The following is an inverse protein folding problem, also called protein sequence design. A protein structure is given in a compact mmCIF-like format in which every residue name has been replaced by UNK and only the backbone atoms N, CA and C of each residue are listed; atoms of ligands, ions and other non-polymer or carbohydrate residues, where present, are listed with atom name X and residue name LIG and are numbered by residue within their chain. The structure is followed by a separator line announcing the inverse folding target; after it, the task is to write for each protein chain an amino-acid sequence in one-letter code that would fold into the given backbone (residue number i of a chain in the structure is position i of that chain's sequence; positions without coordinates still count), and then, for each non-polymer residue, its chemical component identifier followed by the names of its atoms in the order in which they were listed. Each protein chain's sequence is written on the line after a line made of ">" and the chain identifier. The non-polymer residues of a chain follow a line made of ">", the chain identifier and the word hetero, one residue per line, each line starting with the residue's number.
data_IF_872047894432
#
_entry.id   IF_872047894432
#
_cell.length_a   1.000
_cell.length_b   1.000
_cell.length_c   1.000
_cell.angle_alpha   90.00
_cell.angle_beta   90.00
_cell.angle_gamma   90.00
#
_symmetry.space_group_name_H-M   'P 1'
#
loop_
_entity.id
_entity.type
_entity.pdbx_description
1 polymer ?
#
# COMPACT_ATOMS: atom_id res chain seq x y z
N UNK A 1 -13.09 -14.59 21.19
CA UNK A 1 -12.18 -15.84 20.41
C UNK A 1 -10.93 -14.53 19.28
N UNK A 2 -11.50 -13.04 18.98
CA UNK A 2 -11.22 -12.08 18.19
C UNK A 2 -9.57 -11.16 19.40
N UNK A 3 -9.95 -11.47 20.45
CA UNK A 3 -9.13 -10.69 21.26
C UNK A 3 -7.92 -10.76 21.58
N UNK A 4 -7.21 -12.24 21.03
CA UNK A 4 -5.99 -12.88 21.50
C UNK A 4 -4.95 -13.11 20.47
N UNK A 5 -5.27 -12.91 19.11
CA UNK A 5 -4.42 -13.58 18.17
C UNK A 5 -3.24 -12.34 17.58
N UNK A 6 -3.36 -10.82 17.69
CA UNK A 6 -2.39 -10.01 18.24
C UNK A 6 -1.82 -9.59 19.55
N UNK A 7 -0.46 -10.04 19.88
CA UNK A 7 -0.38 -9.02 21.28
C UNK A 7 -0.37 -7.37 21.32
N UNK A 8 -1.62 -7.12 22.08
CA UNK A 8 -1.77 -5.40 22.22
C UNK A 8 -0.80 -4.34 22.10
N UNK A 9 0.39 -5.30 22.74
CA UNK A 9 1.46 -3.96 22.91
C UNK A 9 2.44 -4.05 21.81
N UNK A 10 2.22 -4.99 20.82
CA UNK A 10 3.14 -5.42 19.99
C UNK A 10 3.12 -4.73 18.62
N UNK A 11 1.79 -4.98 18.23
CA UNK A 11 1.27 -4.21 16.87
C UNK A 11 0.34 -3.38 17.31
N UNK A 12 0.23 -2.23 16.91
CA UNK A 12 -0.88 -0.96 17.24
C UNK A 12 -2.28 -1.44 16.28
N UNK A 13 -1.59 -1.17 14.86
CA UNK A 13 -2.87 -1.36 13.67
C UNK A 13 -2.56 -2.84 12.79
N UNK A 14 -3.43 -3.33 12.30
CA UNK A 14 -3.56 -4.16 11.84
C UNK A 14 -4.74 -4.32 10.61
N UNK A 15 -4.47 -5.53 9.47
CA UNK A 15 -5.88 -5.72 9.00
C UNK A 15 -5.74 -6.79 8.23
N UNK A 16 -6.77 -7.70 7.82
CA UNK A 16 -6.74 -8.97 7.53
C UNK A 16 -7.63 -8.91 6.67
N UNK A 17 -7.62 -9.44 5.66
CA UNK A 17 -8.58 -9.43 4.25
C UNK A 17 -8.46 -10.50 2.82
N UNK A 18 -9.50 -11.00 2.90
CA UNK A 18 -9.87 -11.64 1.78
C UNK A 18 -9.10 -11.01 0.20
N UNK A 19 -8.37 -11.62 -0.38
CA UNK A 19 -7.91 -10.63 -1.78
C UNK A 19 -8.86 -10.93 -2.46
N UNK A 20 -9.91 -11.93 -2.62
CA UNK A 20 -10.77 -12.12 -3.79
C UNK A 20 -11.96 -11.41 -3.96
N UNK A 21 -12.04 -11.40 -2.37
CA UNK A 21 -13.66 -10.46 -2.23
C UNK A 21 -13.55 -9.49 -1.21
N UNK A 22 -12.42 -8.92 -0.49
CA UNK A 22 -12.13 -7.94 -0.02
C UNK A 22 -12.67 -7.97 1.03
N UNK A 23 -13.25 -8.91 1.38
CA UNK A 23 -13.68 -8.97 2.95
C UNK A 23 -12.79 -9.12 3.72
N UNK A 24 -13.24 -7.92 4.79
CA UNK A 24 -12.16 -7.83 6.31
C UNK A 24 -12.55 -8.75 7.13
N UNK A 25 -11.68 -9.69 7.55
CA UNK A 25 -11.61 -10.55 8.69
C UNK A 25 -11.38 -10.24 9.80
N UNK A 26 -10.11 -9.51 10.17
CA UNK A 26 -10.05 -8.84 11.25
C UNK A 26 -9.24 -7.59 11.01
N UNK A 27 -9.76 -6.74 11.68
CA UNK A 27 -10.11 -5.24 12.04
C UNK A 27 -9.17 -4.82 13.54
N UNK A 28 -8.05 -3.64 13.57
CA UNK A 28 -7.33 -3.38 14.66
C UNK A 28 -6.86 -2.19 14.48
N UNK A 29 -7.86 -1.25 14.34
CA UNK A 29 -7.58 0.33 13.56
C UNK A 29 -7.45 0.23 12.36
N UNK A 30 -8.07 -0.17 11.44
CA UNK A 30 -7.21 -0.35 9.83
C UNK A 30 -7.43 1.01 9.63
N UNK A 31 -8.43 1.89 9.48
CA UNK A 31 -8.30 2.84 8.59
C UNK A 31 -7.77 4.28 9.64
N UNK A 32 -6.94 3.96 10.62
CA UNK A 32 -6.25 4.82 11.51
C UNK A 32 -4.47 5.21 10.22
N UNK A 33 -4.47 6.85 9.82
CA UNK A 33 -3.61 7.43 9.50
C UNK A 33 -2.31 6.97 10.20
N UNK A 34 -0.87 6.15 9.13
CA UNK A 34 0.14 5.88 9.76
C UNK A 34 1.58 6.17 8.61
N UNK A 35 2.39 6.76 8.78
CA UNK A 35 3.64 6.31 7.96
C UNK A 35 3.58 4.81 7.24
N UNK A 36 3.77 4.60 5.78
CA UNK A 36 3.76 3.57 5.52
C UNK A 36 5.37 3.00 5.45
N UNK A 37 6.00 3.54 5.56
CA UNK A 37 7.80 3.53 4.79
C UNK A 37 8.16 3.23 3.81
N UNK A 38 9.08 2.07 3.72
CA UNK A 38 8.82 1.15 2.24
C UNK A 38 7.79 0.28 1.74
N UNK A 39 6.88 0.44 2.28
CA UNK A 39 5.48 -0.17 1.87
C UNK A 39 4.69 0.37 0.66
N UNK A 40 5.01 1.68 0.56
CA UNK A 40 4.87 2.53 -0.96
C UNK A 40 5.27 2.11 -1.82
N UNK A 41 6.25 1.19 -1.87
CA UNK A 41 6.92 0.73 -2.91
C UNK A 41 5.68 -0.34 -3.82
N UNK A 42 5.15 -0.66 -3.06
CA UNK A 42 4.16 -1.44 -3.56
C UNK A 42 3.37 -0.44 -4.43
N UNK A 43 2.67 0.38 -4.38
CA UNK A 43 2.11 1.38 -5.51
C UNK A 43 3.30 1.78 -6.10
N UNK A 44 4.16 2.29 -5.88
CA UNK A 44 5.56 2.59 -6.89
C UNK A 44 5.55 1.55 -8.07
N UNK A 45 5.77 0.28 -7.55
CA UNK A 45 5.71 -0.72 -8.59
C UNK A 45 4.35 -1.11 -9.55
N UNK A 46 3.19 -0.71 -8.69
CA UNK A 46 2.20 -0.97 -9.14
C UNK A 46 1.88 -0.14 -10.75
N UNK A 47 2.22 1.37 -10.26
CA UNK A 47 2.16 2.48 -11.47
C UNK A 47 3.10 1.86 -12.78
N UNK A 48 4.28 1.65 -11.98
CA UNK A 48 5.41 1.29 -12.90
C UNK A 48 5.36 0.49 -13.63
N UNK A 49 5.00 -0.63 -13.47
CA UNK A 49 4.46 -1.93 -13.91
C UNK A 49 3.52 -2.08 -15.35
N UNK A 50 1.99 -1.27 -14.59
CA UNK A 50 1.26 -0.56 -15.83
C UNK A 50 1.33 -0.10 -16.31
N UNK A 51 2.63 1.19 -16.42
CA UNK A 51 2.71 1.85 -17.49
C UNK A 51 4.35 2.71 -18.45
N UNK A 52 5.08 0.82 -18.22
CA UNK A 52 6.44 0.95 -18.73
C UNK A 52 6.21 -0.78 -19.23
N UNK A 53 7.25 -1.02 -20.11
CA UNK A 53 7.41 -2.26 -20.64
C UNK A 53 9.21 -2.64 -19.55
N UNK A 54 9.12 -3.94 -19.24
CA UNK A 54 10.33 -4.96 -18.37
C UNK A 54 11.72 -4.52 -19.40
N UNK A 55 11.42 -3.89 -20.73
CA UNK A 55 12.61 -3.72 -21.73
C UNK A 55 13.10 -2.62 -21.80
N UNK A 56 12.00 -1.46 -21.12
CA UNK A 56 12.76 -0.17 -21.39
C UNK A 56 14.10 0.24 -20.33
N UNK A 57 14.67 0.66 -21.24
CA UNK A 57 16.17 1.23 -20.48
C UNK A 57 15.90 2.08 -19.64
N UNK A 58 16.11 2.52 -18.06
CA UNK A 58 16.59 3.20 -17.15
C UNK A 58 17.86 3.52 -16.57
N UNK A 59 17.91 5.07 -16.98
CA UNK A 59 19.39 5.66 -16.66
C UNK A 59 19.26 6.59 -15.60
N UNK A 60 20.25 6.23 -15.27
CA UNK A 60 20.04 6.83 -13.73
C UNK A 60 20.78 8.39 -14.13
N UNK A 61 19.80 9.62 -13.57
CA UNK A 61 20.27 10.81 -13.26
C UNK A 61 20.40 10.96 -12.07
N UNK A 62 20.52 12.78 -11.65
CA UNK A 62 20.98 13.62 -10.52
C UNK A 62 19.48 12.86 -9.67
N UNK A 63 18.59 12.63 -10.23
CA UNK A 63 17.23 12.37 -9.57
C UNK A 63 17.42 11.07 -8.73
N UNK A 64 17.41 10.08 -9.40
CA UNK A 64 18.02 9.03 -8.77
C UNK A 64 19.10 8.67 -7.65
N UNK A 65 20.38 9.20 -8.50
CA UNK A 65 21.74 9.30 -7.34
C UNK A 65 21.72 9.73 -6.06
N UNK A 66 20.83 11.18 -5.86
CA UNK A 66 20.43 11.70 -4.78
C UNK A 66 20.28 10.67 -3.30
N UNK A 67 19.19 9.53 -3.09
CA UNK A 67 19.03 8.70 -2.26
C UNK A 67 20.04 7.49 -2.08
N UNK A 68 21.04 7.49 -2.48
CA UNK A 68 22.08 6.68 -2.41
C UNK A 68 22.76 7.29 -1.44
N UNK A 69 22.50 7.09 0.17
CA UNK A 69 22.89 7.11 1.03
C UNK A 69 23.76 5.89 2.35
N UNK A 70 24.42 6.02 2.86
CA UNK A 70 24.71 5.24 3.81
C UNK A 70 23.94 4.68 4.52
N UNK A 71 22.75 5.17 5.02
CA UNK A 71 21.84 4.55 5.49
C UNK A 71 20.46 4.43 4.85
N UNK A 72 20.19 4.37 3.48
CA UNK A 72 19.60 4.14 2.88
C UNK A 72 19.71 2.49 2.01
N UNK A 73 18.19 1.96 2.21
CA UNK A 73 18.38 0.97 1.22
C UNK A 73 18.08 1.46 -0.12
N UNK A 74 19.47 0.81 -0.78
CA UNK A 74 19.78 0.69 -2.29
C UNK A 74 20.48 0.15 -2.69
N UNK A 75 21.26 -0.05 -4.43
CA UNK A 75 22.15 -1.26 -4.84
C UNK A 75 23.57 -0.61 -5.30
N UNK A 76 23.68 1.07 -4.77
CA UNK A 76 24.84 2.21 -5.23
C UNK A 76 24.68 2.16 -6.55
N UNK A 77 24.00 2.61 -6.89
CA UNK A 77 23.53 3.06 -8.80
C UNK A 77 24.34 4.33 -9.12
N UNK A 78 24.97 4.45 -10.20
CA UNK A 78 25.42 5.32 -10.45
C UNK A 78 25.42 6.46 -11.13
N UNK A 79 25.30 7.86 -11.75
CA UNK A 79 25.03 8.69 -12.09
C UNK A 79 25.52 8.10 -13.77
N UNK A 80 24.60 8.32 -14.65
CA UNK A 80 24.75 7.35 -16.23
C UNK A 80 24.46 6.03 -16.40
N UNK A 81 24.43 5.05 -14.87
CA UNK A 81 23.91 3.38 -15.06
C UNK A 81 23.07 3.88 -15.71
N UNK A 82 22.77 2.44 -16.42
CA UNK A 82 21.45 1.70 -17.30
C UNK A 82 21.31 0.62 -17.02
N UNK A 83 20.31 0.14 -16.82
CA UNK A 83 19.78 -0.93 -16.23
C UNK A 83 18.13 -1.30 -17.28
N UNK A 84 17.59 -2.51 -16.95
CA UNK A 84 16.15 -2.07 -17.81
C UNK A 84 15.30 -2.17 -16.70
N UNK A 85 14.37 -1.64 -17.05
CA UNK A 85 13.15 -1.51 -16.02
C UNK A 85 12.58 -2.43 -15.24
N UNK A 86 12.52 -3.96 -15.80
CA UNK A 86 12.83 -4.98 -14.93
C UNK A 86 14.16 -5.21 -14.05
N UNK A 87 14.79 -5.04 -13.97
CA UNK A 87 15.69 -4.98 -13.03
C UNK A 87 15.45 -3.87 -11.87
N UNK A 88 15.24 -2.59 -12.59
CA UNK A 88 14.58 -1.46 -11.83
C UNK A 88 13.64 -2.04 -10.51
N UNK A 89 12.41 -2.88 -11.02
CA UNK A 89 10.99 -3.61 -10.48
C UNK A 89 11.91 -4.33 -9.42
N UNK A 90 12.87 -5.11 -9.75
CA UNK A 90 13.58 -6.07 -8.83
C UNK A 90 14.59 -5.68 -7.98
N UNK A 91 15.13 -4.44 -8.34
CA UNK A 91 15.74 -3.90 -7.05
C UNK A 91 14.79 -3.52 -6.46
N UNK A 92 14.13 -2.42 -6.45
CA UNK A 92 12.66 -1.96 -5.93
C UNK A 92 12.26 -2.80 -4.81
N UNK A 93 11.85 -3.75 -5.30
CA UNK A 93 11.39 -4.87 -4.33
C UNK A 93 11.92 -5.85 -3.75
N UNK A 94 13.31 -6.40 -4.11
CA UNK A 94 13.64 -7.06 -3.16
C UNK A 94 14.54 -6.43 -2.11
N UNK A 95 15.89 -5.47 -2.56
CA UNK A 95 16.72 -4.38 -2.22
C UNK A 95 15.66 -3.40 -1.14
N UNK A 96 14.66 -3.35 -1.56
CA UNK A 96 13.70 -1.71 -1.14
C UNK A 96 15.00 -0.59 -1.74
N UNK A 97 15.31 -0.66 -2.78
CA UNK A 97 16.44 0.29 -3.06
C UNK A 97 15.64 2.03 -3.79
N UNK A 98 15.77 2.73 -2.95
CA UNK A 98 15.27 3.91 -3.00
C UNK A 98 15.69 5.07 -3.58
N UNK A 99 16.73 4.98 -4.23
CA UNK A 99 16.89 5.45 -5.62
C UNK A 99 16.40 5.02 -6.98
N UNK A 100 16.07 3.24 -6.65
CA UNK A 100 16.19 2.89 -7.71
C UNK A 100 14.08 3.29 -8.07
N UNK A 101 13.32 3.91 -6.94
CA UNK A 101 12.07 4.42 -6.94
C UNK A 101 12.15 5.47 -7.03
N UNK A 102 13.12 6.62 -6.89
CA UNK A 102 13.07 8.03 -7.45
C UNK A 102 13.37 7.76 -9.40
N UNK A 103 14.29 7.06 -9.06
CA UNK A 103 14.82 6.77 -10.68
C UNK A 103 13.64 6.54 -11.62
N UNK A 104 12.39 5.30 -11.41
CA UNK A 104 11.57 4.70 -11.81
C UNK A 104 10.50 5.91 -12.13
N UNK A 105 10.32 6.08 -10.86
CA UNK A 105 9.43 7.57 -10.80
C UNK A 105 9.60 8.95 -12.05
N UNK A 106 10.69 9.23 -12.17
CA UNK A 106 11.37 10.24 -13.34
C UNK A 106 10.79 9.52 -14.60
N UNK A 107 11.63 8.42 -14.95
CA UNK A 107 11.46 7.75 -16.29
C UNK A 107 10.03 7.53 -16.70
N UNK A 108 8.83 7.23 -15.92
CA UNK A 108 7.68 6.86 -16.08
C UNK A 108 6.83 8.10 -15.93
N UNK A 109 7.08 8.85 -14.89
CA UNK A 109 6.44 10.61 -14.98
C UNK A 109 6.96 11.18 -15.89
N UNK A 110 8.03 11.08 -16.44
CA UNK A 110 8.97 12.23 -16.47
C UNK A 110 9.48 13.63 -15.69
N UNK A 111 8.82 13.34 -14.44
CA UNK A 111 8.93 13.85 -13.42
C UNK A 111 8.44 13.05 -12.12
N UNK A 112 9.45 13.20 -11.17
CA UNK A 112 9.00 12.27 -10.05
C UNK A 112 7.94 12.65 -9.26
N UNK A 113 7.57 13.94 -9.56
CA UNK A 113 6.06 14.71 -9.11
C UNK A 113 4.86 14.35 -9.81
N UNK A 114 5.13 14.39 -10.92
CA UNK A 114 4.26 14.19 -11.99
C UNK A 114 3.68 12.21 -11.58
N UNK A 115 5.04 11.61 -11.19
CA UNK A 115 4.53 9.81 -11.05
C UNK A 115 3.88 10.05 -9.96
N UNK A 116 4.46 10.49 -8.59
CA UNK A 116 3.30 11.28 -7.54
C UNK A 116 2.28 11.03 -7.63
N UNK A 117 1.77 11.87 -8.72
CA UNK A 117 0.80 12.52 -9.03
C UNK A 117 -0.77 11.23 -9.36
N UNK A 118 0.34 10.48 -10.32
CA UNK A 118 -0.06 9.49 -10.67
C UNK A 118 -0.59 8.18 -9.65
N UNK A 119 0.67 7.87 -8.47
CA UNK A 119 0.42 7.28 -7.64
C UNK A 119 -0.81 7.67 -6.50
N UNK A 120 -1.31 9.06 -6.69
CA UNK A 120 -2.46 9.17 -5.53
C UNK A 120 -3.60 9.09 -6.40
N UNK A 121 -3.31 9.17 -7.48
CA UNK A 121 -4.57 9.15 -8.99
C UNK A 121 -4.78 7.59 -8.67
N UNK A 122 -4.27 6.91 -8.40
CA UNK A 122 -4.25 5.59 -9.01
C UNK A 122 -5.03 5.02 -7.23
N UNK A 123 -4.47 5.89 -6.26
CA UNK A 123 -4.94 5.41 -4.78
C UNK A 123 -6.60 5.34 -4.59
N UNK A 124 -6.69 7.02 -5.68
CA UNK A 124 -8.36 7.64 -5.51
C UNK A 124 -8.88 5.87 -6.70
N UNK A 125 -8.37 5.72 -7.59
CA UNK A 125 -8.82 4.61 -8.43
C UNK A 125 -9.07 2.91 -7.08
N UNK A 126 -8.31 3.04 -6.60
CA UNK A 126 -8.18 1.97 -5.54
C UNK A 126 -9.65 1.98 -4.30
N UNK A 127 -10.27 3.48 -4.46
CA UNK A 127 -10.94 3.45 -3.23
C UNK A 127 -9.48 3.84 -2.23
N UNK A 128 -8.53 4.02 -2.36
CA UNK A 128 -8.32 4.45 -0.56
C UNK A 128 -8.04 5.66 -0.27
N UNK A 129 -8.95 5.67 1.08
CA UNK A 129 -9.61 7.13 1.12
C UNK A 129 -8.82 7.91 2.35
N UNK A 130 -7.39 7.16 3.03
CA UNK A 130 -6.90 6.85 4.18
C UNK A 130 -5.49 7.39 3.72
N UNK A 131 -4.95 7.88 2.76
CA UNK A 131 -3.44 7.50 1.69
C UNK A 131 -3.47 8.83 0.45
N UNK A 132 -2.15 9.18 0.70
CA UNK A 132 -1.57 10.08 0.18
C UNK A 132 0.13 9.88 0.17
N UNK A 133 0.42 9.78 -0.79
CA UNK A 133 2.26 9.92 -1.32
C UNK A 133 2.16 11.02 -1.78
N UNK A 134 3.53 11.54 -0.70
CA UNK A 134 4.55 12.76 -1.47
C UNK A 134 5.81 12.57 -2.28
N UNK A 135 6.43 10.97 -2.49
CA UNK A 135 7.45 10.40 -2.91
C UNK A 135 7.33 9.06 -3.28
N UNK A 136 8.20 8.42 -4.11
CA UNK A 136 8.14 7.15 -4.53
C UNK A 136 8.78 6.03 -3.85
N UNK A 137 9.23 6.47 -2.50
CA UNK A 137 10.35 5.41 -1.86
C UNK A 137 9.64 5.33 -0.48
N UNK A 138 9.28 5.93 0.03
CA UNK A 138 8.12 6.03 1.32
C UNK A 138 9.47 6.65 2.61
N UNK A 139 9.92 7.78 1.66
CA UNK A 139 10.74 8.24 2.70
C UNK A 139 10.12 8.97 3.35
N UNK A 140 10.68 9.40 4.53
CA UNK A 140 9.59 10.51 5.80
C UNK A 140 9.43 11.51 5.40
N UNK A 141 8.17 11.99 5.18
CA UNK A 141 7.46 13.46 4.83
C UNK A 141 6.20 13.18 5.46
N UNK A 142 5.83 14.52 6.00
CA UNK A 142 4.79 14.92 6.75
C UNK A 142 3.22 14.45 5.93
N UNK A 143 3.56 14.61 4.73
CA UNK A 143 1.98 14.39 3.74
C UNK A 143 2.34 13.00 3.28
N UNK A 144 3.14 12.40 3.97
CA UNK A 144 3.22 10.77 3.37
C UNK A 144 2.65 9.62 4.38
N UNK A 145 1.24 9.47 3.94
CA UNK A 145 1.00 8.77 5.22
C UNK A 145 -0.22 7.52 4.05
N UNK A 146 -0.50 6.35 4.98
CA UNK A 146 -1.63 5.13 4.46
C UNK A 146 -2.28 5.04 5.54
N UNK A 147 -2.99 3.97 5.55
CA UNK A 147 -3.70 3.02 6.35
C UNK A 147 -3.40 1.36 6.48
N UNK A 148 -3.71 1.02 7.26
CA UNK A 148 -3.83 -0.68 7.05
C UNK A 148 -4.70 -1.01 6.12
N UNK A 149 -5.89 -0.74 5.74
CA UNK A 149 -6.84 -1.01 5.04
C UNK A 149 -6.58 -0.42 3.76
N UNK A 150 -6.20 0.78 3.65
CA UNK A 150 -5.58 1.27 2.27
C UNK A 150 -4.38 0.86 1.39
N UNK A 151 -3.02 0.14 2.39
CA UNK A 151 -2.12 -1.19 1.63
C UNK A 151 -2.63 -2.29 1.53
N UNK A 152 -3.85 -2.83 2.07
CA UNK A 152 -4.40 -4.23 1.67
C UNK A 152 -5.07 -4.18 0.64
N UNK A 153 -5.85 -2.79 0.09
CA UNK A 153 -6.50 -2.65 -1.25
C UNK A 153 -5.31 -2.19 -1.97
N UNK A 154 -4.47 -1.55 -1.84
CA UNK A 154 -3.29 -1.51 -2.51
C UNK A 154 -2.70 -3.00 -3.32
N UNK A 155 -2.03 -3.64 -2.17
CA UNK A 155 -1.75 -5.57 -2.68
C UNK A 155 -2.43 -6.23 -3.12
N UNK A 156 -4.20 -5.74 -2.87
CA UNK A 156 -5.11 -6.50 -3.80
C UNK A 156 -5.05 -6.17 -5.02
N UNK A 157 -4.48 -4.69 -5.18
CA UNK A 157 -4.12 -4.32 -6.62
C UNK A 157 -3.09 -4.85 -7.59
N UNK A 158 -1.73 -5.22 -6.76
CA UNK A 158 -0.77 -5.66 -6.73
C UNK A 158 -0.73 -7.21 -7.01
N UNK A 159 -1.97 -8.12 -6.84
CA UNK A 159 -2.15 -9.87 -6.93
C UNK A 159 -2.79 -9.64 -8.07
N UNK A 160 -3.86 -8.74 -8.34
CA UNK A 160 -4.34 -8.91 -9.46
C UNK A 160 -3.64 -8.72 -10.75
N UNK A 161 -2.21 -7.72 -10.92
CA UNK A 161 -1.50 -7.84 -11.91
C UNK A 161 -0.66 -9.33 -12.02
N UNK A 162 -0.83 -9.62 -13.46
CA UNK A 162 0.19 -11.29 -13.64
C UNK A 162 1.91 -10.65 -13.59
N UNK A 163 1.81 -9.30 -13.97
CA UNK A 163 3.73 -9.05 -14.05
C UNK A 163 3.90 -8.67 -12.62
N UNK A 164 3.31 -7.89 -11.70
CA UNK A 164 3.71 -8.03 -10.04
C UNK A 164 3.71 -9.43 -9.62
N UNK A 165 2.87 -9.87 -9.92
CA UNK A 165 2.94 -11.01 -9.17
C UNK A 165 4.42 -11.90 -9.00
N UNK A 166 4.21 -12.04 -10.71
CA UNK A 166 5.84 -12.24 -10.76
C UNK A 166 7.30 -11.67 -10.36
N UNK A 167 7.31 -10.55 -10.16
CA UNK A 167 7.86 -10.13 -9.19
C UNK A 167 7.91 -10.31 -7.91
N UNK A 168 6.72 -10.55 -6.84
CA UNK A 168 6.72 -10.72 -5.96
C UNK A 168 6.91 -11.81 -5.45
N UNK A 169 7.04 -13.08 -6.08
CA UNK A 169 7.25 -14.33 -6.26
C UNK A 169 8.71 -14.43 -5.77
N UNK A 170 9.68 -13.49 -6.55
CA UNK A 170 11.21 -13.62 -6.44
C UNK A 170 11.75 -13.12 -4.65
N UNK A 171 12.08 -14.31 -4.30
CA UNK A 171 12.75 -14.00 -3.40
C UNK A 171 14.46 -13.80 -3.65
N UNK A 172 15.38 -14.35 -4.74
CA UNK A 172 16.59 -14.35 -5.00
C UNK A 172 16.62 -13.49 -6.92
N UNK A 173 17.20 -12.52 -7.08
CA UNK A 173 17.60 -12.24 -8.04
C UNK A 173 18.91 -11.50 -8.52
N UNK A 174 19.28 -11.69 -9.56
CA UNK A 174 21.17 -11.69 -10.56
C UNK A 174 20.23 -9.69 -11.16
N UNK A 175 21.08 -8.68 -11.00
CA UNK A 175 21.26 -7.69 -11.76
C UNK A 175 22.47 -7.88 -12.97
N UNK A 176 22.52 -8.26 -14.57
CA UNK A 176 23.94 -8.41 -14.63
C UNK A 176 24.48 -7.29 -14.70
N UNK A 177 26.19 -7.32 -15.49
CA UNK A 177 26.88 -6.38 -15.39
C UNK A 177 25.72 -5.07 -15.96
N UNK A 178 26.49 -4.12 -15.53
CA UNK A 178 25.73 -2.77 -16.28
C UNK A 178 27.09 -1.82 -17.07
N UNK A 179 26.77 -0.79 -17.75
CA UNK A 179 27.35 -0.01 -18.57
C UNK A 179 28.82 0.47 -17.50
N UNK A 180 28.57 0.44 -16.24
CA UNK A 180 29.25 0.88 -15.50
C UNK A 180 29.47 0.09 -13.89
N UNK A 181 28.88 -1.05 -13.53
CA UNK A 181 28.88 -1.82 -12.52
C UNK A 181 28.92 -3.10 -12.76
N UNK A 182 29.69 -4.20 -12.37
CA UNK A 182 29.34 -5.50 -12.18
C UNK A 182 28.42 -6.22 -11.52
N UNK A 183 27.96 -7.01 -11.86
CA UNK A 183 26.49 -8.00 -11.44
C UNK A 183 26.42 -7.46 -10.05
N UNK A 184 25.27 -7.62 -9.65
CA UNK A 184 24.55 -7.74 -8.59
C UNK A 184 23.83 -8.96 -8.15
N UNK A 185 24.00 -9.32 -7.23
CA UNK A 185 23.21 -10.40 -6.31
C UNK A 185 22.32 -10.27 -5.19
N UNK A 186 21.18 -10.18 -5.22
CA UNK A 186 20.03 -9.49 -3.96
C UNK A 186 19.59 -10.61 -3.81
N UNK A 187 19.59 -10.69 -2.52
CA UNK A 187 18.34 -11.47 -1.49
C UNK A 187 17.51 -10.83 -0.75
N UNK A 188 15.92 -11.34 -0.71
CA UNK A 188 14.78 -10.91 -0.15
C UNK A 188 14.95 -10.92 1.53
N UNK A 189 15.24 -9.37 2.00
CA UNK A 189 14.73 -8.78 3.21
C UNK A 189 13.44 -9.74 4.62
N UNK A 190 12.34 -10.07 3.56
CA UNK A 190 11.04 -10.88 4.16
C UNK A 190 11.39 -12.11 4.54
N UNK A 191 11.30 -12.46 6.03
CA UNK A 191 11.37 -13.17 7.05
C UNK A 191 10.57 -14.42 6.30
N UNK A 192 9.02 -14.26 6.26
CA UNK A 192 8.15 -14.98 6.15
C UNK A 192 8.80 -15.57 4.48
N UNK A 193 9.00 -15.37 3.52
CA UNK A 193 9.69 -15.54 2.14
C UNK A 193 11.41 -16.72 2.11
N UNK A 194 12.43 -16.56 3.68
CA UNK A 194 13.49 -16.73 3.73
C UNK A 194 13.17 -18.34 4.20
N UNK A 195 13.53 -19.13 3.28
CA UNK A 195 13.63 -20.72 3.66
C UNK A 195 14.29 -20.56 4.83
N UNK A 196 15.33 -20.16 5.30
CA UNK A 196 16.47 -20.37 6.10
C UNK A 196 16.18 -19.29 7.81
N UNK A 197 15.16 -18.99 7.59
CA UNK A 197 14.41 -18.14 8.39
C UNK A 197 13.43 -18.93 9.71
N UNK A 198 13.74 -18.97 10.76
CA UNK A 198 12.68 -19.43 11.99
C UNK A 198 11.23 -18.73 11.71
N UNK A 199 11.45 -17.53 10.89
CA UNK A 199 10.42 -17.08 10.56
C UNK A 199 9.68 -17.82 9.55
N UNK A 200 10.04 -18.44 8.41
CA UNK A 200 9.61 -19.26 7.08
C UNK A 200 8.19 -19.14 7.11
N UNK A 201 7.55 -18.77 6.53
CA UNK A 201 5.59 -19.10 6.50
C UNK A 201 6.00 -19.90 4.81
N UNK A 202 5.65 -21.38 4.48
CA UNK A 202 5.52 -21.81 3.39
C UNK A 202 4.53 -21.69 2.45
N UNK A 203 3.05 -20.85 2.79
CA UNK A 203 2.09 -20.05 2.27
C UNK A 203 2.08 -18.87 2.02
N UNK A 204 3.13 -18.23 2.08
CA UNK A 204 3.53 -16.54 1.84
C UNK A 204 4.11 -16.68 0.59
N UNK A 205 3.32 -15.72 -0.04
CA UNK A 205 3.07 -15.54 -1.53
C UNK A 205 4.31 -14.37 -2.28
N UNK A 206 4.53 -13.54 -1.13
CA UNK A 206 5.41 -12.07 -1.15
C UNK A 206 4.82 -11.00 -0.24
N UNK A 207 5.63 -10.06 -0.40
CA UNK A 207 4.84 -8.33 0.43
C UNK A 207 5.72 -7.44 0.56
N UNK A 208 5.77 -7.08 1.23
CA UNK A 208 6.79 -5.69 1.49
C UNK A 208 6.76 -4.95 3.02
N UNK A 209 8.57 -5.56 2.97
CA UNK A 209 8.31 -4.44 4.56
C UNK A 209 8.89 -3.06 4.28
N UNK A 210 8.56 -2.10 5.64
CA UNK A 210 9.04 -1.01 5.71
C UNK A 210 9.73 -0.90 7.45
N UNK A 211 10.69 0.64 7.21
CA UNK A 211 10.82 1.10 8.66
C UNK A 211 10.99 2.27 8.43
N UNK A 212 11.10 3.10 9.16
CA UNK A 212 11.59 4.21 9.51
C UNK A 212 11.26 4.61 10.85
N UNK A 213 11.89 5.66 12.01
CA UNK A 213 11.84 5.83 13.33
C UNK A 213 10.42 5.97 13.21
N UNK A 214 9.88 6.90 12.84
CA UNK A 214 8.69 7.58 12.83
C UNK A 214 7.82 6.57 12.61
N UNK A 215 7.60 5.53 11.56
CA UNK A 215 6.51 4.29 11.21
C UNK A 215 6.93 3.17 11.78
N UNK A 216 8.45 2.71 12.16
CA UNK A 216 8.71 1.48 13.35
C UNK A 216 8.50 0.68 11.93
N UNK A 217 8.35 -0.62 11.98
CA UNK A 217 8.00 -2.08 11.63
C UNK A 217 6.63 -1.60 10.82
N UNK A 218 6.78 -1.91 9.25
CA UNK A 218 5.61 -2.30 8.85
C UNK A 218 5.49 -3.53 7.87
N UNK A 219 4.60 -4.38 7.58
CA UNK A 219 4.79 -5.36 6.96
C UNK A 219 2.78 -5.68 6.08
N UNK A 220 3.22 -5.10 5.02
CA UNK A 220 2.23 -5.97 4.30
C UNK A 220 2.43 -7.11 3.34
N UNK A 221 1.76 -8.09 3.22
CA UNK A 221 2.19 -9.55 3.12
C UNK A 221 0.50 -10.44 2.48
N UNK A 222 0.98 -11.35 2.06
CA UNK A 222 -0.06 -12.41 1.35
C UNK A 222 0.24 -13.42 1.47
N UNK A 223 -0.41 -14.68 1.29
CA UNK A 223 -0.73 -16.21 1.68
C UNK A 223 -1.73 -16.86 0.63
N UNK A 224 -1.06 -17.63 0.80
CA UNK A 224 -2.06 -18.62 -0.53
C UNK A 224 -2.04 -19.79 -0.28
N UNK A 225 -3.19 -20.48 0.25
CA UNK A 225 -3.42 -21.95 0.60
C UNK A 225 -4.77 -22.40 -0.20
N UNK A 226 -4.81 -23.33 -1.07
CA UNK A 226 -5.32 -24.20 -1.46
C UNK A 226 -6.66 -23.41 -2.36
N UNK A 227 -6.21 -22.40 -2.79
CA UNK A 227 -6.74 -21.57 -4.22
C UNK A 227 -7.35 -20.53 -3.41
N UNK A 228 -7.46 -20.20 -2.07
CA UNK A 228 -7.35 -19.05 -1.32
C UNK A 228 -6.55 -18.02 -0.81
N UNK A 229 -6.57 -16.74 -1.32
CA UNK A 229 -5.79 -15.81 -0.73
C UNK A 229 -6.42 -15.25 0.22
N UNK A 230 -5.25 -14.34 1.05
CA UNK A 230 -5.63 -13.52 2.25
C UNK A 230 -4.65 -12.83 2.04
N UNK A 231 -4.43 -11.13 2.50
CA UNK A 231 -3.63 -10.18 2.91
C UNK A 231 -3.57 -9.87 4.49
N UNK A 232 -2.27 -9.92 4.80
CA UNK A 232 -2.49 -9.14 5.98
C UNK A 232 -1.33 -7.56 6.30
N UNK A 233 -1.70 -7.01 6.65
CA UNK A 233 -1.02 -5.97 7.04
C UNK A 233 -0.83 -5.72 8.69
N UNK A 234 0.32 -5.20 9.04
CA UNK A 234 0.28 -4.89 10.48
C UNK A 234 1.79 -3.97 10.22
N UNK A 235 1.27 -2.82 11.15
CA UNK A 235 2.18 -1.64 11.36
C UNK A 235 2.00 -0.84 12.60
N UNK A 236 3.31 -0.52 12.61
CA UNK A 236 3.94 0.14 14.14
C UNK A 236 4.24 -0.50 14.77
N UNK A 237 5.09 -2.14 14.53
CA UNK A 237 5.56 -2.58 15.65
C UNK A 237 6.80 -2.61 16.02
N UNK A 238 7.45 -2.91 17.38
CA UNK A 238 8.57 -2.62 17.59
C UNK A 238 9.88 -3.48 17.09
N UNK A 239 9.29 -4.36 16.45
CA UNK A 239 10.03 -5.07 15.52
C UNK A 239 9.53 -5.58 14.27
N UNK A 240 10.56 -6.34 13.26
CA UNK A 240 10.18 -7.20 11.63
C UNK A 240 9.10 -8.58 12.49
N UNK A 241 10.25 -9.15 13.59
CA UNK A 241 9.67 -10.78 13.67
C UNK A 241 8.22 -10.74 14.11
N UNK A 242 8.08 -9.36 15.31
CA UNK A 242 6.67 -8.80 15.49
C UNK A 242 5.73 -9.02 14.66
N UNK A 243 5.79 -8.85 13.48
CA UNK A 243 4.84 -8.34 12.40
C UNK A 243 5.15 -9.49 11.44
N UNK A 244 5.72 -10.90 11.29
CA UNK A 244 5.96 -11.48 11.08
C UNK A 244 5.26 -12.91 11.89
N UNK A 245 5.23 -13.03 12.73
CA UNK A 245 4.36 -13.96 13.67
C UNK A 245 3.21 -13.37 14.29
N UNK A 246 2.60 -11.95 13.59
CA UNK A 246 1.18 -11.44 13.79
C UNK A 246 0.77 -12.44 12.34
N UNK A 247 1.16 -11.47 11.78
CA UNK A 247 0.91 -12.10 9.96
C UNK A 247 0.65 -13.49 9.58
N UNK A 248 1.73 -14.40 10.10
CA UNK A 248 1.35 -15.77 10.53
C UNK A 248 0.25 -16.49 11.00
N UNK A 249 0.09 -15.38 12.69
CA UNK A 249 -0.96 -16.07 13.17
C UNK A 249 -2.71 -14.95 12.47
N UNK A 250 -2.73 -14.21 11.77
CA UNK A 250 -3.73 -13.74 10.93
C UNK A 250 -4.24 -14.57 9.84
N UNK A 251 -3.40 -15.27 9.15
CA UNK A 251 -2.96 -16.30 7.95
C UNK A 251 -4.17 -17.54 8.52
N UNK A 252 -3.45 -18.19 9.59
CA UNK A 252 -3.48 -19.36 9.70
C UNK A 252 -5.24 -19.23 10.33
N UNK A 253 -5.38 -18.46 11.62
CA UNK A 253 -6.72 -18.25 11.77
C UNK A 253 -7.77 -17.84 10.49
N UNK A 254 -7.79 -16.87 9.29
CA UNK A 254 -8.07 -16.71 8.55
C UNK A 254 -8.30 -18.49 7.46
N UNK A 255 -7.31 -18.97 7.02
CA UNK A 255 -7.33 -20.17 6.65
C UNK A 255 -7.87 -21.53 7.24
N UNK A 256 -8.12 -21.30 8.42
CA UNK A 256 -8.85 -22.26 9.65
C UNK A 256 -10.31 -22.10 9.73
N UNK A 257 -10.73 -20.55 9.45
CA UNK A 257 -11.87 -20.11 10.25
C UNK A 257 -13.04 -19.76 8.74
N UNK A 258 -12.48 -19.83 7.53
CA UNK A 258 -13.40 -18.93 7.13
C UNK A 258 -13.25 -20.24 5.67
N UNK A 259 -14.55 -19.59 4.57
CA UNK A 259 -14.61 -20.26 3.80
C UNK A 259 -15.10 -19.15 2.61
N UNK A 260 -15.12 -19.69 1.10
CA UNK A 260 -15.34 -19.05 0.08
C UNK A 260 -16.65 -19.63 -0.21
N UNK A 261 -17.98 -19.48 -0.20
CA UNK A 261 -19.22 -19.56 -1.40
C UNK A 261 -19.44 -18.79 -2.22
N UNK A 262 -19.87 -19.39 -3.40
CA UNK A 262 -20.55 -18.62 -4.83
C UNK A 262 -22.39 -18.49 -4.42
N UNK A 263 -22.50 -17.36 -4.79
CA UNK A 263 -23.90 -16.84 -4.09
C UNK A 263 -24.21 -15.88 -5.69
N UNK A 264 -24.93 -16.56 -6.63
CA UNK A 264 -25.16 -16.32 -7.66
C UNK A 264 -24.18 -15.72 -8.92
N UNK A 265 -23.22 -16.27 -8.85
CA UNK A 265 -21.81 -15.77 -9.57
C UNK A 265 -21.18 -14.93 -8.81
N UNK A 266 -21.22 -14.61 -7.32
CA UNK A 266 -20.64 -13.45 -6.69
C UNK A 266 -19.84 -14.63 -5.62
N UNK A 267 -18.52 -14.31 -5.23
CA UNK A 267 -17.80 -15.22 -4.50
C UNK A 267 -18.01 -14.31 -3.31
N UNK A 268 -18.22 -15.08 -1.89
CA UNK A 268 -18.35 -14.12 -0.81
C UNK A 268 -17.60 -15.35 0.37
N UNK A 269 -17.16 -14.19 1.61
CA UNK A 269 -16.35 -14.59 2.56
C UNK A 269 -17.04 -15.05 3.48
N UNK A 270 -17.43 -15.87 3.99
CA UNK A 270 -18.39 -17.21 4.97
C UNK A 270 -16.85 -17.23 6.25
N UNK A 271 -18.02 -17.64 7.39
CA UNK A 271 -17.17 -18.20 8.31
C UNK A 271 -16.97 -20.11 8.18
N UNK A 272 -16.75 -20.74 8.11
CA UNK A 272 -16.19 -22.30 7.74
C UNK A 272 -17.42 -23.09 8.31
N UNK A 273 -18.53 -23.93 7.44
CA UNK A 273 -19.50 -24.62 7.43
C UNK A 273 -20.48 -23.74 6.97
N UNK A 274 -20.26 -22.30 6.95
CA UNK A 274 -21.46 -21.35 6.55
C UNK A 274 -22.49 -22.21 4.77
N UNK A 275 -23.64 -22.19 4.64
CA UNK A 275 -23.77 -22.12 3.32
C UNK A 275 -24.76 -20.83 3.25
N UNK A 276 -25.42 -20.75 1.53
CA UNK A 276 -25.96 -19.53 1.50
C UNK A 276 -28.10 -19.88 1.97
N UNK A 277 -27.96 -20.87 2.59
CA UNK A 277 -29.13 -20.83 3.05
C UNK A 277 -28.66 -20.45 4.59
N UNK A 278 -27.83 -20.33 5.15
CA UNK A 278 -27.80 -19.65 6.50
C UNK A 278 -27.87 -18.18 6.33
N UNK A 279 -27.52 -17.37 5.49
CA UNK A 279 -27.72 -16.15 5.02
C UNK A 279 -28.92 -15.63 4.99
N UNK A 280 -28.96 -14.31 5.69
CA UNK A 280 -30.25 -13.44 5.40
C UNK A 280 -30.16 -12.36 4.42
N UNK A 281 -30.92 -11.59 3.87
CA UNK A 281 -31.36 -11.12 2.78
C UNK A 281 -31.81 -9.81 2.63
N UNK A 282 -31.44 -8.24 3.03
CA UNK A 282 -32.14 -7.35 2.58
C UNK A 282 -31.69 -6.31 0.87
N UNK A 283 -32.25 -6.05 0.57
CA UNK A 283 -32.01 -4.67 -0.72
C UNK A 283 -32.22 -3.14 -0.39
N UNK A 284 -30.90 -2.99 -1.21
CA UNK A 284 -30.32 -1.61 -1.35
C UNK A 284 -30.58 -1.24 -2.68
N UNK A 285 -30.42 0.33 -3.22
CA UNK A 285 -30.45 0.19 -4.40
C UNK A 285 -29.35 1.32 -4.62
N UNK A 286 -28.18 1.61 -5.08
CA UNK A 286 -27.02 1.89 -5.36
C UNK A 286 -26.65 2.43 -6.65
N UNK A 287 -26.53 3.84 -7.16
CA UNK A 287 -26.29 4.57 -8.71
C UNK A 287 -27.23 3.27 -9.43
N UNK A 288 -28.66 3.33 -9.34
CA UNK A 288 -29.71 3.15 -10.09
C UNK A 288 -30.00 1.90 -10.21
N UNK A 289 -29.21 1.21 -9.51
CA UNK A 289 -28.78 -0.42 -9.67
C UNK A 289 -29.73 -0.79 -7.87
N UNK A 290 -30.27 -2.27 -8.44
CA UNK A 290 -30.70 -2.83 -7.44
C UNK A 290 -29.76 -3.94 -7.06
N UNK A 291 -29.46 -3.80 -5.66
CA UNK A 291 -28.50 -4.72 -4.73
C UNK A 291 -29.33 -5.76 -4.10
N UNK A 292 -28.85 -6.83 -3.84
CA UNK A 292 -29.27 -7.54 -3.02
C UNK A 292 -28.08 -7.95 -1.98
N UNK A 293 -27.98 -7.57 -0.47
CA UNK A 293 -26.88 -7.41 0.23
C UNK A 293 -27.19 -9.04 0.98
N UNK A 294 -26.62 -9.33 1.43
CA UNK A 294 -26.26 -10.35 2.16
C UNK A 294 -25.00 -10.28 3.65
N UNK A 295 -26.01 -11.48 4.66
CA UNK A 295 -25.58 -11.14 5.75
C UNK A 295 -25.83 -12.37 6.53
N UNK A 296 -24.45 -13.05 7.01
CA UNK A 296 -24.78 -13.96 8.31
C UNK A 296 -24.44 -13.37 9.85
N UNK A 297 -25.09 -13.96 10.74
CA UNK A 297 -25.38 -13.43 12.21
C UNK A 297 -25.83 -11.67 12.06
N UNK A 298 -26.39 -11.32 10.74
CA UNK A 298 -26.31 -9.63 10.98
C UNK A 298 -25.19 -9.14 10.43
N UNK A 299 -23.91 -9.79 10.36
CA UNK A 299 -22.80 -8.72 9.78
C UNK A 299 -22.66 -9.35 8.06
N UNK A 300 -22.74 -7.96 7.65
CA UNK A 300 -22.32 -7.78 6.02
C UNK A 300 -21.22 -8.86 5.57
N UNK A 301 -21.64 -9.99 4.32
CA UNK A 301 -20.65 -10.70 4.06
C UNK A 301 -20.72 -10.15 2.41
N UNK A 302 -21.58 -9.63 1.79
CA UNK A 302 -21.19 -9.19 0.25
C UNK A 302 -22.84 -9.00 -0.20
N UNK A 303 -22.90 -8.28 -1.40
CA UNK A 303 -23.88 -8.21 -2.49
C UNK A 303 -24.27 -8.95 -3.97
N UNK A 304 -25.20 -9.06 -4.45
CA UNK A 304 -25.23 -8.87 -5.92
C UNK A 304 -26.48 -8.48 -6.37
N UNK A 305 -25.33 -7.83 -7.36
CA UNK A 305 -26.34 -6.44 -8.11
C UNK A 305 -27.22 -7.66 -8.83
N UNK A 306 -28.18 -7.24 -9.09
CA UNK A 306 -29.26 -7.36 -10.27
C UNK A 306 -28.70 -7.31 -11.48
N UNK A 307 -29.08 -8.26 -12.54
CA UNK A 307 -28.93 -8.16 -13.98
C UNK A 307 -29.91 -7.00 -14.51
N UNK A 308 -29.13 -6.59 -15.37
CA UNK A 308 -30.52 -5.49 -15.66
C UNK A 308 -31.29 -6.44 -17.03
N UNK A 309 -32.53 -6.55 -16.74
CA UNK A 309 -32.94 -7.22 -17.90
C UNK A 309 -32.07 -6.87 -19.21
N UNK A 310 -31.68 -7.68 -20.24
CA UNK A 310 -31.40 -7.42 -21.99
C UNK A 310 -32.80 -6.71 -21.82
N UNK A 311 -32.71 -5.54 -22.55
CA UNK A 311 -33.90 -5.05 -23.89
C UNK A 311 -33.66 -6.12 -25.02
N UNK A 312 -34.22 -6.82 -24.91
CA UNK A 312 -34.68 -7.88 -26.34
C UNK A 312 -34.77 -6.87 -27.16
N UNK A 313 -34.24 -6.54 -28.19
CA UNK A 313 -34.19 -5.75 -29.65
C UNK A 313 -35.87 -5.92 -29.94
N UNK A 314 -36.43 -5.11 -30.02
CA UNK A 314 -37.53 -5.21 -30.65
C UNK A 314 -37.36 -5.48 -32.30
N UNK A 315 -37.74 -7.15 -32.91
CA UNK A 315 -37.47 -7.47 -33.75
C UNK A 315 -38.17 -6.00 -34.33
N UNK A 316 -38.18 -5.08 -35.63
CA UNK A 316 -38.81 -4.60 -36.10
C UNK A 316 -39.07 -5.25 -37.74
N UNK A 317 -40.05 -5.40 -38.12
CA UNK A 317 -40.56 -6.05 -39.28
C UNK A 317 -40.25 -4.98 -40.42
N UNK A 318 -39.12 -5.86 -41.09
CA UNK A 318 -38.82 -4.29 -42.60
C UNK A 318 -40.33 -4.53 -43.46
N UNK A 319 -41.02 -3.33 -43.45
CA UNK A 319 -41.50 -3.52 -44.64
C UNK A 319 -40.14 -2.17 -45.59
N UNK A 320 -39.91 -2.82 -47.09
CA UNK A 320 -39.54 -2.35 -47.97
C UNK A 320 -39.81 -0.95 -48.59
N UNK A 321 -39.69 0.50 -48.70
CA UNK A 321 -40.09 0.71 -50.00
C UNK A 321 -38.80 2.02 -50.10
N UNK A 322 -38.34 2.00 -51.19
CA UNK A 322 -37.17 2.43 -51.63
C UNK A 322 -37.19 4.01 -52.24
N UNK A 323 -36.45 5.14 -52.07
CA UNK A 323 -35.79 5.87 -53.18
C UNK A 323 -35.05 6.97 -52.45
N UNK A 324 -33.98 6.81 -53.15
CA UNK A 324 -32.75 8.10 -53.71
C UNK A 324 -32.75 9.40 -52.94
N UNK A 325 -31.56 9.70 -52.40
CA UNK A 325 -30.38 10.58 -53.06
C UNK A 325 -30.51 12.11 -52.97
N UNK A 326 -29.14 12.23 -52.20
CA UNK A 326 -28.15 13.76 -52.47
C UNK A 326 -27.92 14.20 -51.17
N UNK A 327 -26.80 14.06 -51.22
CA UNK A 327 -25.63 15.33 -50.84
C UNK A 327 -26.07 16.59 -50.19
N UNK A 328 -25.67 17.22 -49.42
CA UNK A 328 -24.32 18.00 -48.98
C UNK A 328 -24.80 18.74 -47.83
N UNK A 329 -22.46 18.70 -47.24
CA UNK A 329 -22.27 20.10 -46.53
C UNK A 329 -22.59 21.25 -46.03
N UNK A 330 -22.33 21.33 -44.59
CA UNK A 330 -21.50 22.49 -44.36
C UNK A 330 -21.12 22.64 -42.62
N UNK A 331 -20.22 22.96 -42.57
CA UNK A 331 -19.58 23.29 -41.07
C UNK A 331 -20.50 24.50 -41.10
N UNK A 332 -20.33 24.89 -39.69
CA UNK A 332 -20.19 26.26 -38.80
C UNK A 332 -20.11 26.31 -37.21
N UNK A 333 -19.08 27.09 -36.99
CA UNK A 333 -18.39 27.62 -35.92
C UNK A 333 -19.15 28.41 -35.72
N UNK A 334 -19.76 28.66 -34.26
CA UNK A 334 -19.98 30.13 -33.21
C UNK A 334 -19.32 29.80 -31.55
N UNK A 335 -18.66 30.54 -31.22
CA UNK A 335 -18.24 30.89 -30.11
C UNK A 335 -18.99 31.48 -29.32
N UNK A 336 -18.95 31.36 -28.18
CA UNK A 336 -18.68 32.84 -27.07
C UNK A 336 -19.32 32.67 -26.02
N UNK A 337 -18.59 32.89 -24.57
CA UNK A 337 -18.52 33.88 -23.45
C UNK A 337 -20.27 33.61 -22.34
N UNK A 338 -19.25 33.28 -21.12
CA UNK A 338 -19.14 33.94 -19.85
C UNK A 338 -21.02 34.53 -19.14
N UNK A 339 -21.03 33.63 -17.92
CA UNK A 339 -20.92 34.96 -17.31
C UNK A 339 -21.51 33.77 -15.94
N UNK A 340 -20.88 34.44 -14.71
CA UNK A 340 -20.51 34.20 -13.36
C UNK A 340 -21.67 34.35 -12.65
N UNK A 341 -22.13 33.72 -11.73
CA UNK A 341 -22.93 34.21 -10.43
C UNK A 341 -21.87 33.16 -9.27
N UNK A 342 -21.68 34.10 -8.44
CA UNK A 342 -21.71 33.70 -6.94
C UNK A 342 -23.14 33.60 -6.23
N UNK A 343 -23.42 32.66 -5.43
CA UNK A 343 -23.60 32.72 -4.32
C UNK A 343 -23.80 32.46 -3.01
N UNK A 344 -23.43 32.75 -1.81
CA UNK A 344 -23.35 31.80 -0.61
C UNK A 344 -24.11 31.70 -0.31
N UNK A 345 -24.04 30.32 0.60
CA UNK A 345 -24.32 30.07 2.32
C UNK A 345 -23.69 29.08 2.90
N UNK A 346 -22.89 29.66 3.96
CA UNK A 346 -22.34 29.25 4.85
C UNK A 346 -23.28 27.86 5.79
N UNK A 347 -22.98 27.16 5.82
CA UNK A 347 -23.64 26.55 7.51
C UNK A 347 -22.55 25.39 7.81
N UNK A 348 -21.61 26.30 8.81
CA UNK A 348 -21.31 25.31 10.22
C UNK A 348 -21.68 24.86 10.46
N UNK A 349 -21.20 22.95 10.65
CA UNK A 349 -20.87 22.00 11.65
C UNK A 349 -19.60 22.49 12.47
N UNK A 350 -19.53 22.60 13.24
CA UNK A 350 -18.36 22.66 14.31
C UNK A 350 -18.45 21.41 15.13
N UNK A 351 -17.77 19.99 14.25
CA UNK A 351 -17.66 19.30 15.21
C UNK A 351 -16.16 19.26 15.65
N UNK A 352 -15.54 19.82 16.69
CA UNK A 352 -14.45 19.72 17.23
C UNK A 352 -13.57 18.57 17.25
N UNK A 353 -12.47 18.23 16.03
CA UNK A 353 -11.29 17.32 15.78
C UNK A 353 -10.24 18.18 15.52
N UNK A 354 -9.77 18.00 16.16
CA UNK A 354 -8.25 18.48 15.88
C UNK A 354 -7.65 18.14 14.80
N UNK A 355 -6.98 19.12 13.64
CA UNK A 355 -6.10 18.50 12.36
C UNK A 355 -5.11 18.03 13.00
N UNK A 356 -4.54 16.47 12.16
CA UNK A 356 -4.05 15.90 12.06
C UNK A 356 -2.34 16.77 12.30
N UNK A 357 -2.10 17.67 11.77
CA UNK A 357 -0.56 18.56 11.80
C UNK A 357 -0.83 18.58 13.50
N UNK A 358 -2.02 19.41 14.02
CA UNK A 358 -2.08 19.46 15.50
C UNK A 358 -1.77 18.37 16.42
N UNK A 359 -2.21 17.28 16.06
CA UNK A 359 -2.11 16.35 16.78
C UNK A 359 -0.53 15.56 16.92
N UNK A 360 0.37 15.44 15.32
CA UNK A 360 1.34 14.95 15.28
C UNK A 360 2.04 15.88 16.06
N UNK A 361 1.66 17.55 16.22
CA UNK A 361 2.79 18.51 16.76
C UNK A 361 2.75 18.21 18.15
N UNK A 362 1.01 18.11 18.77
CA UNK A 362 1.29 16.74 20.39
C UNK A 362 1.92 16.11 20.76
N UNK A 363 1.97 15.41 20.04
CA UNK A 363 2.83 14.18 20.01
C UNK A 363 4.24 14.46 20.07
N UNK A 364 4.86 15.28 18.82
CA UNK A 364 5.93 15.55 19.12
C UNK A 364 6.65 16.32 20.40
N UNK A 365 6.05 16.91 20.75
CA UNK A 365 6.51 18.13 21.90
C UNK A 365 6.18 17.70 22.98
N UNK A 366 5.22 16.38 23.42
CA UNK A 366 5.11 15.77 24.39
C UNK A 366 6.29 14.53 24.48
N UNK A 367 6.32 13.58 23.50
CA UNK A 367 7.48 12.72 23.33
C UNK A 367 9.00 13.37 23.25
N UNK A 368 9.38 14.40 22.28
CA UNK A 368 10.84 15.42 22.25
C UNK A 368 10.96 15.79 23.36
N UNK A 369 9.93 16.08 24.30
CA UNK A 369 10.48 17.23 25.65
C UNK A 369 10.84 16.33 26.70
N UNK A 370 10.42 15.11 26.75
CA UNK A 370 10.54 13.74 27.32
C UNK A 370 11.80 13.14 27.33
N UNK A 371 12.19 13.03 26.26
CA UNK A 371 13.83 12.62 25.28
C UNK A 371 14.50 13.43 25.32
N UNK A 372 14.30 14.62 25.21
CA UNK A 372 15.20 15.42 25.65
C UNK A 372 15.70 16.10 27.08
N UNK A 373 14.71 15.89 27.83
CA UNK A 373 14.98 16.49 29.51
C UNK A 373 15.95 15.13 29.56
N UNK A 374 15.40 13.62 29.25
CA UNK A 374 16.41 12.41 29.85
C UNK A 374 17.63 12.77 29.14
N UNK A 375 17.98 12.83 28.27
CA UNK A 375 19.10 13.09 27.24
C UNK A 375 20.11 14.04 27.91
N UNK A 376 19.33 15.81 28.29
CA UNK A 376 20.04 16.56 29.10
C UNK A 376 20.84 16.34 30.32
N UNK A 377 19.90 15.15 30.94
CA UNK A 377 20.07 14.48 32.36
C UNK A 377 21.42 13.59 32.24
N UNK A 378 21.11 12.95 31.05
CA UNK A 378 22.16 11.65 31.05
C UNK A 378 23.74 12.71 30.60
N UNK A 379 23.48 13.30 30.11
CA UNK A 379 25.04 14.16 29.44
C UNK A 379 25.28 15.18 30.67
N UNK A 380 24.61 15.74 31.48
CA UNK A 380 24.96 16.08 32.72
C UNK A 380 25.78 15.22 33.56
N UNK A 381 24.97 14.44 33.87
CA UNK A 381 25.95 12.86 34.86
C UNK A 381 27.17 12.45 34.17
N UNK A 382 27.08 12.48 32.97
CA UNK A 382 28.44 11.62 32.11
C UNK A 382 29.14 12.55 32.55
N UNK A 383 28.91 14.31 32.29
CA UNK A 383 30.24 15.24 32.24
C UNK A 383 30.43 15.40 34.01
N UNK A 384 29.46 14.91 34.97
CA UNK A 384 30.06 14.86 36.34
C UNK A 384 30.90 13.84 36.37
N UNK A 385 31.12 12.70 36.29
CA UNK A 385 31.44 11.36 35.88
C UNK A 385 33.20 11.74 35.50
N UNK A 386 33.13 12.57 34.22
CA UNK A 386 34.41 12.83 33.54
C UNK A 386 35.11 13.43 34.21
N UNK A 387 34.53 14.74 34.99
CA UNK A 387 35.20 15.82 35.36
C UNK A 387 35.59 14.78 37.02
N UNK A 388 34.57 13.88 37.68
CA UNK A 388 35.65 13.43 39.07
C UNK A 388 36.77 12.44 38.35
N UNK A 389 36.83 11.75 37.14
CA UNK A 389 37.77 10.90 36.68
C UNK A 389 39.19 11.66 36.69
N UNK A 390 38.87 13.07 36.03
CA UNK A 390 40.05 14.05 35.75
C UNK A 390 40.60 14.06 37.33
N UNK A 391 39.89 14.62 37.96
CA UNK A 391 40.36 15.56 39.91
C UNK A 391 40.96 13.90 39.92
N UNK A 392 40.50 12.65 39.91
CA UNK A 392 41.09 11.82 40.60
C UNK A 392 42.52 10.77 39.84
N UNK A 393 42.74 11.24 38.38
CA UNK A 393 43.99 11.08 37.39
C UNK A 393 44.87 12.31 38.04
N UNK A 394 44.18 13.50 38.19
CA UNK A 394 45.00 14.63 38.59
C UNK A 394 45.79 14.28 40.07
N UNK A 395 44.88 13.84 41.13
CA UNK A 395 45.59 13.80 42.37
C UNK A 395 46.45 12.32 42.23
N UNK A 396 46.58 11.32 41.27
CA UNK A 396 47.16 10.26 41.36
C UNK A 396 48.91 10.30 40.48
N UNK A 397 48.70 11.32 39.49
CA UNK A 397 49.90 11.81 38.92
C UNK A 397 50.77 13.26 39.17
N UNK A 398 50.23 13.46 40.79
CA UNK A 398 50.66 14.71 41.62
C UNK A 398 51.48 14.46 42.75
#
# INVERSE_FOLDING_TARGET
>A
MRENMIEEEKNQFAVLIDADTGAVLYDKGMDEYRYPASTTKLMTLLVAIENSSPKDIVTFTETGIRDVTWDSSNINAQLGETMTMKDCWMAAYIKSANEVCSQIAETVGGTEANFVEMMNQKAKELGCTHTHFANASGLPDENHYSSAHDLAKIMRACLRNKRFRQVMKCSNYKIPATNLSEARVMHTHMPLMAKESNLYYADCIGGKTGFSTDAQHTLVTAAERNGRTYIAVTMRAADLGINCTDSTSLFNYAFDNFDTIDVDGTAMTVPKGVTVNDLTTDTAERNGKILTRYYYSGQFVGYVAEAQPTETPAVEETAETAAESSETEAAETVTDSLETTENDSQAEVQTGQKSMSEQIQEIRTEGLSGMMKALLIAMGVMAVILIALLIALYIKNG
#
